data_IF_385567342537
#
_entry.id   IF_385567342537
#
_cell.length_a   1.000
_cell.length_b   1.000
_cell.length_c   1.000
_cell.angle_alpha   90.00
_cell.angle_beta   90.00
_cell.angle_gamma   90.00
#
_symmetry.space_group_name_H-M   'P 1'
#
loop_
_entity.id
_entity.type
_entity.pdbx_description
1 polymer ?
#
# COMPACT_ATOMS: atom_id res chain seq x y z
N UNK A 1 12.15 -3.24 -16.67
CA UNK A 1 10.78 -3.78 -15.95
C UNK A 1 10.44 -4.48 -14.93
N UNK A 2 9.66 -3.80 -14.45
CA UNK A 2 8.91 -4.23 -12.84
C UNK A 2 9.15 -5.70 -13.07
N UNK A 3 9.57 -6.59 -11.87
CA UNK A 3 9.43 -7.58 -12.46
C UNK A 3 8.57 -8.29 -11.95
N UNK A 4 7.82 -9.57 -12.68
CA UNK A 4 6.90 -10.04 -12.57
C UNK A 4 6.52 -10.43 -10.90
N UNK A 5 7.63 -10.58 -10.16
CA UNK A 5 7.55 -10.77 -8.31
C UNK A 5 7.35 -10.07 -7.76
N UNK A 6 8.33 -8.79 -8.23
CA UNK A 6 7.85 -7.60 -7.32
C UNK A 6 6.60 -7.45 -7.62
N UNK A 7 6.06 -7.53 -8.65
CA UNK A 7 4.39 -7.14 -8.86
C UNK A 7 3.84 -7.98 -7.98
N UNK A 8 3.69 -9.11 -7.90
CA UNK A 8 2.99 -10.33 -6.84
C UNK A 8 3.17 -9.84 -5.58
N UNK A 9 4.77 -9.50 -4.98
CA UNK A 9 4.33 -9.21 -3.97
C UNK A 9 4.03 -7.63 -3.55
N UNK A 10 4.06 -6.69 -4.50
CA UNK A 10 3.54 -5.27 -4.57
C UNK A 10 2.08 -5.65 -3.65
N UNK A 11 1.19 -6.36 -4.81
CA UNK A 11 0.05 -6.52 -5.01
C UNK A 11 -0.14 -7.37 -3.93
N UNK A 12 0.61 -8.13 -3.06
CA UNK A 12 0.08 -8.87 -2.01
C UNK A 12 0.10 -8.03 -0.63
N UNK A 13 1.49 -7.44 -0.67
CA UNK A 13 1.20 -6.27 0.71
C UNK A 13 -0.31 -5.51 0.37
N UNK A 14 -0.67 -4.96 -0.45
CA UNK A 14 -1.61 -4.25 -1.03
C UNK A 14 -2.95 -4.84 0.03
N UNK A 15 -2.86 -6.51 -0.23
CA UNK A 15 -3.79 -7.10 -0.11
C UNK A 15 -3.79 -7.68 1.47
N UNK A 16 -2.86 -7.86 1.66
CA UNK A 16 -2.18 -7.62 3.36
C UNK A 16 -2.85 -6.78 4.12
N UNK A 17 -2.19 -5.65 3.64
CA UNK A 17 -2.89 -4.37 4.35
C UNK A 17 -3.94 -4.16 4.39
N UNK A 18 -5.00 -4.58 3.42
CA UNK A 18 -6.45 -4.09 3.13
C UNK A 18 -7.38 -4.95 3.86
N UNK A 19 -6.85 -6.60 4.26
CA UNK A 19 -7.26 -7.71 5.27
C UNK A 19 -7.44 -7.54 6.30
N UNK A 20 -6.30 -6.46 7.29
CA UNK A 20 -5.82 -6.34 8.10
C UNK A 20 -7.12 -5.60 9.11
N UNK A 21 -7.56 -5.71 10.17
CA UNK A 21 -8.36 -4.76 10.72
C UNK A 21 -7.91 -3.69 11.17
N UNK A 22 -8.92 -2.56 11.21
CA UNK A 22 -9.22 -1.45 10.33
C UNK A 22 -8.06 -0.78 11.42
N UNK A 23 -8.22 -1.21 13.07
CA UNK A 23 -7.45 -0.61 14.42
C UNK A 23 -6.22 -1.02 14.16
N UNK A 24 -5.67 -2.27 13.32
CA UNK A 24 -4.57 -2.38 13.43
C UNK A 24 -3.64 -1.59 12.47
N UNK A 25 -2.85 -0.30 13.06
CA UNK A 25 -2.62 0.64 12.44
C UNK A 25 -1.05 0.37 12.14
N UNK A 26 -0.40 0.07 12.73
CA UNK A 26 1.31 -0.35 13.40
C UNK A 26 1.26 -1.86 11.87
N UNK A 27 0.63 -3.23 11.61
CA UNK A 27 0.54 -4.26 10.88
C UNK A 27 0.42 -3.05 9.39
N UNK A 28 -0.85 -2.60 9.28
CA UNK A 28 -1.55 -2.01 8.09
C UNK A 28 0.04 -0.83 7.21
N UNK A 29 0.75 -0.17 8.02
CA UNK A 29 1.15 0.72 7.80
C UNK A 29 2.41 0.38 7.07
N UNK A 30 3.25 -1.19 7.99
CA UNK A 30 4.33 -1.52 8.12
C UNK A 30 4.17 -2.40 6.63
N UNK A 31 3.09 -2.75 6.44
CA UNK A 31 2.80 -3.68 4.66
C UNK A 31 2.88 -2.61 3.43
N UNK A 32 2.11 -1.17 4.33
CA UNK A 32 2.28 -0.35 2.85
C UNK A 32 3.60 0.43 2.59
N UNK A 33 4.46 0.41 3.83
CA UNK A 33 5.61 1.15 3.76
C UNK A 33 6.58 -0.03 2.91
N UNK A 34 6.69 -0.95 2.75
CA UNK A 34 7.35 -2.43 2.50
C UNK A 34 6.89 -1.78 1.10
N UNK A 35 5.77 -1.72 0.69
CA UNK A 35 4.97 -1.48 -0.74
C UNK A 35 5.66 -0.22 -1.39
N UNK A 36 5.87 0.54 -0.84
CA UNK A 36 6.39 2.09 -1.01
C UNK A 36 7.79 1.78 -1.39
N UNK A 37 8.53 0.81 -0.13
CA UNK A 37 10.14 0.46 -1.17
C UNK A 37 10.33 -0.05 -1.58
N UNK A 38 9.68 -1.32 -2.16
CA UNK A 38 9.50 -1.43 -3.24
C UNK A 38 9.30 -1.10 -4.91
N UNK A 39 8.20 -0.13 -4.76
CA UNK A 39 8.60 1.17 -5.63
C UNK A 39 9.51 2.25 -6.02
N UNK A 40 10.32 2.56 -4.78
CA UNK A 40 11.16 3.11 -4.81
C UNK A 40 12.49 2.47 -5.53
N UNK A 41 12.61 1.45 -4.94
CA UNK A 41 13.64 0.51 -5.20
C UNK A 41 13.73 0.17 -6.53
N UNK A 42 12.59 -0.77 -7.46
CA UNK A 42 12.38 -0.20 -8.70
C UNK A 42 12.60 0.94 -9.74
N UNK A 43 11.81 2.15 -9.10
CA UNK A 43 12.46 3.07 -9.95
C UNK A 43 14.27 3.59 -10.34
N UNK A 44 14.72 3.61 -8.84
CA UNK A 44 15.90 3.43 -8.98
C UNK A 44 16.94 2.50 -9.88
N UNK A 45 16.72 1.11 -9.68
CA UNK A 45 16.87 0.10 -10.65
C UNK A 45 16.80 0.96 -11.71
N UNK A 46 15.47 1.37 -12.43
CA UNK A 46 15.03 2.16 -14.14
C UNK A 46 14.21 1.02 -14.59
N UNK A 47 13.75 -0.20 -13.43
CA UNK A 47 12.74 -1.31 -13.81
C UNK A 47 11.33 -0.44 -14.30
N UNK A 48 11.39 0.63 -13.69
CA UNK A 48 10.02 1.32 -13.67
C UNK A 48 10.48 3.17 -14.02
N UNK A 49 9.37 3.58 -14.69
CA UNK A 49 9.49 4.85 -15.02
C UNK A 49 9.06 5.83 -13.73
N UNK A 50 9.15 6.91 -13.85
CA UNK A 50 8.75 8.31 -13.19
C UNK A 50 6.99 7.94 -12.92
N UNK A 51 6.40 8.19 -13.97
CA UNK A 51 5.07 7.69 -14.04
C UNK A 51 4.33 6.63 -13.58
N UNK A 52 5.00 5.60 -13.68
CA UNK A 52 4.63 4.01 -13.03
C UNK A 52 4.77 4.49 -11.78
N UNK A 53 5.82 4.87 -11.41
CA UNK A 53 6.24 4.94 -9.46
C UNK A 53 4.82 5.78 -9.39
N UNK A 54 4.89 7.08 -9.93
CA UNK A 54 3.84 7.88 -8.89
C UNK A 54 2.50 6.86 -8.96
N UNK A 55 2.21 6.61 -10.20
CA UNK A 55 0.72 5.91 -10.05
C UNK A 55 0.74 4.58 -9.37
N UNK A 56 1.83 3.91 -8.78
CA UNK A 56 1.78 2.70 -7.54
C UNK A 56 2.01 3.84 -6.58
N UNK A 57 2.65 4.32 -5.96
CA UNK A 57 2.12 5.45 -5.23
C UNK A 57 0.65 6.06 -4.39
N UNK A 58 -0.27 6.35 -5.88
CA UNK A 58 -1.65 6.80 -5.47
C UNK A 58 -1.84 5.37 -5.24
N UNK A 59 -1.49 4.33 -5.58
CA UNK A 59 -2.50 2.70 -5.19
C UNK A 59 -2.30 2.51 -3.66
N UNK A 60 -0.85 2.59 -3.72
CA UNK A 60 -0.73 2.99 -1.68
C UNK A 60 -1.50 3.98 -0.42
N UNK A 61 -1.69 4.87 -1.47
CA UNK A 61 -2.21 6.14 -0.82
C UNK A 61 -3.47 5.77 -0.62
N UNK A 62 -4.40 5.34 -1.66
CA UNK A 62 -5.98 5.05 -1.70
C UNK A 62 -6.05 4.05 -1.14
N UNK A 63 -5.46 3.06 -0.43
CA UNK A 63 -5.44 1.78 -0.07
C UNK A 63 -5.94 2.27 1.66
N UNK A 64 -4.26 2.93 1.66
CA UNK A 64 -4.52 3.91 3.07
C UNK A 64 -5.58 4.89 3.42
N UNK A 65 -5.90 5.73 2.52
CA UNK A 65 -7.34 6.30 2.86
C UNK A 65 -8.76 5.57 2.81
N UNK A 66 -8.76 4.34 2.52
CA UNK A 66 -9.91 3.55 2.43
C UNK A 66 -9.38 3.33 4.27
N UNK A 67 -8.55 2.61 4.66
CA UNK A 67 -8.94 2.14 5.79
C UNK A 67 -8.78 3.05 6.90
N UNK A 68 -8.40 4.05 6.54
CA UNK A 68 -8.96 5.37 7.60
C UNK A 68 -10.37 5.84 7.62
N UNK A 69 -10.93 5.83 6.52
CA UNK A 69 -12.52 6.02 6.02
C UNK A 69 -13.40 5.10 7.05
N UNK A 70 -12.58 3.45 6.97
CA UNK A 70 -13.00 1.85 8.14
C UNK A 70 -13.17 2.61 9.33
N UNK A 71 -11.94 3.28 9.65
CA UNK A 71 -11.87 3.29 11.08
C UNK A 71 -12.76 4.26 12.03
N UNK A 72 -12.15 5.83 10.79
CA UNK A 72 -14.15 6.49 11.88
C UNK A 72 -15.06 6.72 11.37
N UNK A 73 -15.59 5.53 10.33
CA UNK A 73 -16.82 4.85 10.48
C UNK A 73 -16.90 3.84 11.82
N UNK A 74 -16.08 2.74 12.18
CA UNK A 74 -16.17 2.14 12.98
C UNK A 74 -15.71 2.69 14.74
N UNK A 75 -15.54 3.97 14.53
CA UNK A 75 -15.57 4.92 15.73
C UNK A 75 -16.85 5.41 15.87
N UNK A 76 -17.30 6.02 14.81
CA UNK A 76 -18.59 6.60 15.08
C UNK A 76 -19.91 6.54 15.24
N UNK A 77 -19.57 4.47 14.97
CA UNK A 77 -21.03 3.41 15.51
C UNK A 77 -20.53 2.65 16.49
N UNK A 78 -19.75 3.32 17.11
CA UNK A 78 -19.26 2.95 18.75
C UNK A 78 -19.74 3.96 19.44
N UNK A 79 -20.32 5.01 19.46
CA UNK A 79 -20.77 6.06 19.97
C UNK A 79 -22.11 5.82 19.89
#
# INVERSE_FOLDING_TARGET
MFDKTARITFEGQLEKARNLPANDLVGSESELCYAAGLVSYALFRGDIDHTTATLLHHRISAVRSNRVARLCRDHRMAV
#
